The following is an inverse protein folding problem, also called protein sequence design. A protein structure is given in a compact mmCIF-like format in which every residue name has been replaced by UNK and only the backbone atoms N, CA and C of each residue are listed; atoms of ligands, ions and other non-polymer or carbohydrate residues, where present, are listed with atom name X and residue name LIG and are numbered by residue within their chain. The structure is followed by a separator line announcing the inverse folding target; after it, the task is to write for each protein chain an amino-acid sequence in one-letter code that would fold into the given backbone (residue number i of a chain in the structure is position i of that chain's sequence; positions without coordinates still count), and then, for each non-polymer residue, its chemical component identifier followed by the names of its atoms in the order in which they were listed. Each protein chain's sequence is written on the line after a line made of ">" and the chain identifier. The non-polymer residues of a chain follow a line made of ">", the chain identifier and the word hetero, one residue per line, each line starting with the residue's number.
data_IF_994841602967
#
_entry.id   IF_994841602967
#
_cell.length_a   1.000
_cell.length_b   1.000
_cell.length_c   1.000
_cell.angle_alpha   90.00
_cell.angle_beta   90.00
_cell.angle_gamma   90.00
#
_symmetry.space_group_name_H-M   'P 1'
#
loop_
_entity.id
_entity.type
_entity.pdbx_description
1 polymer ?
#
# COMPACT_ATOMS: atom_id res chain seq x y z
N UNK A 1 -54.06 19.16 8.15
CA UNK A 1 -53.13 18.59 8.28
C UNK A 1 -52.09 19.18 7.71
N UNK A 2 -50.61 19.35 8.44
CA UNK A 2 -49.68 20.05 8.17
C UNK A 2 -48.22 19.06 7.27
N UNK A 3 -48.27 19.94 5.65
CA UNK A 3 -47.90 19.19 5.20
C UNK A 3 -46.31 19.04 5.76
N UNK A 4 -45.40 17.91 5.73
CA UNK A 4 -44.25 17.86 5.70
C UNK A 4 -43.69 18.05 4.73
N UNK A 5 -42.45 19.21 4.58
CA UNK A 5 -41.84 19.55 3.34
C UNK A 5 -41.04 18.46 2.98
N UNK A 6 -41.07 17.50 1.42
CA UNK A 6 -40.24 16.45 1.25
C UNK A 6 -38.88 16.88 1.47
N UNK A 7 -38.28 17.86 1.70
CA UNK A 7 -36.97 18.32 2.33
C UNK A 7 -36.38 17.69 3.65
N UNK A 8 -37.16 18.06 4.35
CA UNK A 8 -36.93 17.23 5.56
C UNK A 8 -36.84 15.75 5.85
N UNK A 9 -38.00 15.19 4.79
CA UNK A 9 -38.05 14.27 4.98
C UNK A 9 -36.42 13.24 4.41
N UNK A 10 -36.35 13.70 2.78
CA UNK A 10 -34.59 13.97 2.50
C UNK A 10 -33.54 14.02 3.41
N UNK A 11 -33.98 14.61 4.10
CA UNK A 11 -33.06 15.34 5.07
C UNK A 11 -32.47 14.16 6.17
N UNK A 12 -33.63 13.88 6.43
CA UNK A 12 -33.83 12.43 7.42
C UNK A 12 -33.19 11.34 6.99
N UNK A 13 -33.81 11.06 5.77
CA UNK A 13 -32.72 10.00 4.92
C UNK A 13 -31.32 9.85 4.72
N UNK A 14 -30.66 11.11 4.44
CA UNK A 14 -29.24 11.10 4.43
C UNK A 14 -28.47 11.53 5.71
N UNK A 15 -29.32 11.86 6.83
CA UNK A 15 -28.55 11.77 7.89
C UNK A 15 -28.86 10.56 8.36
N UNK A 16 -29.10 9.58 8.27
CA UNK A 16 -30.04 8.11 8.70
C UNK A 16 -28.73 6.99 7.87
N UNK A 17 -28.74 7.29 6.52
CA UNK A 17 -27.61 6.48 5.40
C UNK A 17 -26.41 7.14 5.98
N UNK A 18 -26.00 8.45 7.01
CA UNK A 18 -24.41 8.88 7.28
C UNK A 18 -24.60 7.95 9.22
N UNK A 19 -25.60 7.92 9.77
CA UNK A 19 -25.65 7.34 11.16
C UNK A 19 -25.33 5.79 11.05
N UNK A 20 -26.04 4.96 9.24
CA UNK A 20 -25.68 3.52 9.64
C UNK A 20 -24.39 3.22 9.20
N UNK A 21 -23.67 4.54 8.48
CA UNK A 21 -22.57 4.34 7.99
C UNK A 21 -21.64 4.32 9.28
N UNK A 22 -21.49 3.08 10.19
CA UNK A 22 -20.33 2.93 11.04
C UNK A 22 -19.26 3.11 10.76
N UNK A 23 -18.70 4.41 11.86
CA UNK A 23 -17.52 4.48 11.70
C UNK A 23 -16.44 3.45 12.11
N UNK A 24 -16.05 2.56 10.43
CA UNK A 24 -15.14 2.13 10.29
C UNK A 24 -14.30 2.75 11.04
N UNK A 25 -13.80 2.62 12.40
CA UNK A 25 -12.12 2.92 12.93
C UNK A 25 -11.16 1.88 11.98
N UNK A 26 -10.47 2.35 10.70
CA UNK A 26 -9.62 2.11 10.34
C UNK A 26 -8.49 1.91 11.54
N UNK A 27 -8.28 1.10 12.02
CA UNK A 27 -7.10 0.77 13.05
C UNK A 27 -6.04 1.23 12.43
N UNK A 28 -5.42 2.45 12.89
CA UNK A 28 -4.35 3.31 12.85
C UNK A 28 -3.06 1.84 12.61
N UNK A 29 -2.62 1.14 11.34
CA UNK A 29 -1.77 0.15 11.35
C UNK A 29 -0.40 0.48 11.47
N UNK A 30 0.37 0.02 12.95
CA UNK A 30 1.47 0.09 12.99
C UNK A 30 2.58 -0.42 11.68
N UNK A 31 3.14 0.88 10.97
CA UNK A 31 3.95 0.80 9.89
C UNK A 31 5.26 0.21 10.41
N UNK A 32 5.95 -1.03 9.78
CA UNK A 32 7.42 -1.52 9.89
C UNK A 32 8.56 -0.77 8.45
N UNK A 33 7.66 -1.06 7.64
CA UNK A 33 8.24 -0.26 6.48
C UNK A 33 7.24 0.56 5.60
N UNK A 34 7.34 1.76 5.23
CA UNK A 34 6.37 3.00 4.76
C UNK A 34 7.45 3.25 3.57
N UNK A 35 6.84 2.47 2.47
CA UNK A 35 7.01 2.76 0.80
C UNK A 35 8.85 2.62 0.86
N UNK A 36 9.41 1.33 0.89
CA UNK A 36 10.81 0.94 0.18
C UNK A 36 10.77 0.66 -0.59
N UNK A 37 11.90 0.37 -1.81
CA UNK A 37 11.98 -0.51 -2.49
C UNK A 37 12.86 -1.69 -2.10
N UNK A 38 12.56 -3.16 -2.82
CA UNK A 38 13.38 -4.24 -2.20
C UNK A 38 13.91 -4.81 -3.93
N UNK A 39 14.89 -5.32 -3.66
CA UNK A 39 15.50 -6.00 -4.62
C UNK A 39 15.63 -7.01 -4.60
N UNK A 40 15.04 -8.56 -5.54
CA UNK A 40 15.14 -10.06 -5.41
C UNK A 40 15.44 -10.52 -6.52
N UNK A 41 16.16 -11.34 -6.81
CA UNK A 41 16.87 -12.04 -7.63
C UNK A 41 15.83 -13.25 -8.18
N UNK A 42 15.87 -13.66 -9.33
CA UNK A 42 15.02 -14.84 -9.28
C UNK A 42 15.54 -15.93 -8.30
N UNK A 43 14.65 -16.76 -7.96
CA UNK A 43 15.05 -17.96 -6.68
C UNK A 43 15.85 -17.54 -5.82
N UNK A 44 15.86 -16.02 -5.48
CA UNK A 44 16.38 -15.97 -4.06
C UNK A 44 15.02 -15.67 -2.83
N UNK A 45 15.09 -15.33 -1.89
CA UNK A 45 14.29 -14.76 -1.27
C UNK A 45 14.36 -13.18 -0.28
N UNK A 46 13.25 -12.39 -0.14
CA UNK A 46 13.87 -11.37 0.95
C UNK A 46 13.12 -11.10 2.20
N UNK A 47 13.68 -11.43 3.62
CA UNK A 47 13.10 -11.89 4.76
C UNK A 47 12.76 -10.09 5.62
N UNK A 48 11.72 -9.74 5.59
CA UNK A 48 10.99 -8.98 6.14
C UNK A 48 10.94 -9.16 8.03
N UNK A 49 10.30 -7.92 8.61
CA UNK A 49 10.29 -8.45 10.45
C UNK A 49 9.05 -9.38 10.57
N UNK A 50 9.03 -9.99 11.62
CA UNK A 50 7.92 -11.18 12.35
C UNK A 50 8.38 -12.36 11.36
N UNK A 51 9.47 -12.62 10.57
CA UNK A 51 9.77 -14.03 9.83
C UNK A 51 8.65 -14.93 8.98
N UNK A 52 8.46 -13.59 8.06
CA UNK A 52 7.93 -13.03 6.63
C UNK A 52 9.02 -13.29 5.67
N UNK A 53 8.91 -13.92 4.46
CA UNK A 53 9.97 -13.87 3.94
C UNK A 53 9.37 -13.53 1.84
N UNK A 54 9.17 -13.43 1.18
CA UNK A 54 9.11 -13.10 0.02
C UNK A 54 10.03 -13.86 -1.25
N UNK A 55 9.58 -14.46 -1.13
CA UNK A 55 10.96 -15.64 -2.40
C UNK A 55 10.35 -15.21 -3.84
N UNK A 56 11.18 -15.06 -4.79
CA UNK A 56 10.62 -14.75 -6.58
C UNK A 56 10.75 -16.34 -7.08
N UNK A 57 10.01 -16.65 -7.24
CA UNK A 57 10.05 -18.11 -7.52
C UNK A 57 10.54 -18.65 -8.87
N UNK A 58 9.98 -17.77 -9.65
CA UNK A 58 10.11 -17.70 -11.22
C UNK A 58 9.64 -16.13 -12.06
N UNK A 59 10.82 -15.82 -13.09
CA UNK A 59 10.56 -14.94 -13.71
C UNK A 59 10.00 -15.31 -15.44
N UNK A 60 9.56 -14.94 -15.60
CA UNK A 60 8.82 -14.76 -17.01
C UNK A 60 9.66 -13.74 -18.02
N UNK A 61 10.70 -13.42 -18.71
CA UNK A 61 11.54 -12.26 -19.19
C UNK A 61 10.12 -11.74 -20.17
N UNK A 62 9.60 -12.91 -21.16
CA UNK A 62 8.79 -12.39 -22.21
C UNK A 62 7.40 -11.41 -21.91
N UNK A 63 6.52 -12.06 -21.23
CA UNK A 63 5.71 -11.38 -20.38
C UNK A 63 5.78 -10.59 -19.24
N UNK A 64 6.62 -10.12 -18.80
CA UNK A 64 7.21 -9.28 -18.04
C UNK A 64 6.80 -9.70 -16.53
N UNK A 65 6.34 -11.04 -16.29
CA UNK A 65 5.32 -11.14 -15.55
C UNK A 65 6.51 -12.79 -14.12
N UNK A 66 6.24 -12.07 -13.04
CA UNK A 66 7.03 -12.53 -11.96
C UNK A 66 6.07 -13.50 -10.93
N UNK A 67 6.52 -14.80 -10.65
CA UNK A 67 5.98 -15.69 -9.66
C UNK A 67 6.56 -15.17 -8.32
N UNK A 68 5.69 -14.72 -7.30
CA UNK A 68 6.16 -14.86 -6.22
C UNK A 68 5.48 -15.77 -4.96
N UNK A 69 6.22 -15.82 -3.95
CA UNK A 69 5.37 -16.39 -2.58
C UNK A 69 6.13 -16.02 -1.46
N UNK A 70 4.91 -15.62 -0.72
CA UNK A 70 5.23 -14.89 0.84
C UNK A 70 4.76 -16.55 1.80
N UNK A 71 5.99 -16.07 2.78
CA UNK A 71 5.93 -17.35 3.44
C UNK A 71 6.42 -16.88 5.19
N UNK A 72 5.77 -17.17 5.95
CA UNK A 72 6.24 -16.84 7.62
C UNK A 72 6.46 -18.40 8.30
N UNK A 73 7.59 -18.24 8.84
CA UNK A 73 8.14 -19.30 9.77
C UNK A 73 8.52 -20.30 8.24
N UNK A 74 9.01 -20.39 7.69
CA UNK A 74 9.29 -21.02 6.28
C UNK A 74 8.07 -21.87 5.61
N UNK A 75 6.62 -21.72 6.19
CA UNK A 75 5.32 -21.99 5.46
C UNK A 75 4.75 -20.97 4.92
N UNK A 76 4.71 -21.40 3.67
CA UNK A 76 3.64 -20.29 2.61
C UNK A 76 2.35 -20.36 2.90
N UNK A 77 2.09 -18.97 3.04
CA UNK A 77 1.12 -18.44 3.42
C UNK A 77 0.31 -17.36 1.99
N UNK A 78 0.86 -17.36 1.05
CA UNK A 78 0.12 -16.77 0.22
C UNK A 78 1.17 -16.99 -1.23
N UNK A 79 0.77 -17.01 -2.31
CA UNK A 79 0.93 -16.61 -3.60
C UNK A 79 0.58 -15.82 -4.54
N UNK A 80 1.04 -15.23 -5.76
CA UNK A 80 0.66 -14.57 -6.67
C UNK A 80 1.30 -14.58 -8.05
N UNK A 81 1.21 -14.30 -9.20
CA UNK A 81 1.54 -13.95 -10.65
C UNK A 81 1.59 -12.50 -10.52
N UNK A 82 2.53 -11.61 -10.68
CA UNK A 82 2.32 -10.12 -10.93
C UNK A 82 2.84 -9.51 -12.12
N UNK A 83 2.70 -8.73 -13.05
CA UNK A 83 2.69 -7.74 -13.51
C UNK A 83 2.97 -6.54 -13.18
N UNK A 84 3.96 -5.48 -13.94
CA UNK A 84 4.18 -3.82 -14.07
C UNK A 84 3.28 -3.60 -13.20
N UNK A 85 3.35 -2.55 -12.15
CA UNK A 85 2.54 -1.90 -10.97
C UNK A 85 1.32 -2.40 -10.54
N UNK A 86 1.54 -3.90 -10.98
CA UNK A 86 0.37 -4.82 -9.56
C UNK A 86 0.96 -5.33 -8.43
N UNK A 87 -0.39 -5.17 -7.65
CA UNK A 87 -0.25 -4.90 -6.41
C UNK A 87 -0.56 -6.55 -5.85
N UNK A 88 0.63 -6.83 -4.85
CA UNK A 88 0.49 -8.14 -3.60
C UNK A 88 -0.51 -7.26 -2.54
N UNK A 89 -1.25 -7.86 -1.91
CA UNK A 89 -1.70 -7.68 -0.90
C UNK A 89 -1.90 -8.80 -0.31
N UNK A 90 -1.42 -8.79 1.28
CA UNK A 90 -1.51 -10.21 2.08
C UNK A 90 -2.25 -9.03 3.40
N UNK A 91 -3.79 -10.12 3.75
CA UNK A 91 -3.90 -9.77 5.01
C UNK A 91 -4.09 -10.83 6.02
N UNK A 92 -3.90 -10.60 7.24
CA UNK A 92 -3.65 -11.70 8.49
C UNK A 92 -4.96 -11.23 9.63
N UNK A 93 -6.26 -12.32 9.88
CA UNK A 93 -7.06 -11.61 10.85
C UNK A 93 -7.93 -10.32 10.61
N UNK A 94 -7.62 -9.99 8.75
CA UNK A 94 -8.75 -8.89 8.00
C UNK A 94 -7.65 -7.24 8.37
N UNK A 95 -6.74 -7.90 8.83
CA UNK A 95 -5.69 -6.37 8.86
C UNK A 95 -4.41 -6.57 8.02
N UNK A 96 -4.05 -5.56 7.11
CA UNK A 96 -3.24 -5.47 5.99
C UNK A 96 -1.88 -6.03 6.52
N UNK A 97 -1.26 -6.57 6.25
CA UNK A 97 0.46 -6.69 6.76
C UNK A 97 1.57 -6.62 5.49
N UNK A 98 0.80 -6.75 4.27
CA UNK A 98 1.68 -6.53 3.00
C UNK A 98 1.10 -5.55 1.64
N UNK A 99 1.67 -4.84 1.40
CA UNK A 99 1.03 -4.20 0.34
C UNK A 99 2.48 -4.15 -0.53
N UNK A 100 2.89 -4.21 -2.03
CA UNK A 100 3.91 -4.82 -2.61
C UNK A 100 3.51 -4.33 -3.97
N UNK A 101 3.93 -3.67 -4.56
CA UNK A 101 4.13 -3.30 -6.23
C UNK A 101 5.39 -3.85 -6.64
N UNK A 102 5.24 -4.45 -7.76
CA UNK A 102 5.94 -4.92 -8.70
C UNK A 102 6.37 -3.95 -9.83
N UNK A 103 7.66 -3.46 -9.98
CA UNK A 103 7.92 -2.25 -10.71
C UNK A 103 8.19 -2.77 -11.91
N UNK A 104 9.56 -3.32 -11.58
CA UNK A 104 10.44 -3.94 -12.92
C UNK A 104 11.31 -5.07 -12.83
N UNK A 105 11.57 -5.63 -13.83
CA UNK A 105 12.46 -6.69 -14.04
C UNK A 105 13.82 -6.31 -14.76
N UNK A 106 14.82 -6.45 -14.03
CA UNK A 106 16.49 -6.32 -15.38
C UNK A 106 16.89 -7.16 -15.09
N UNK A 107 17.39 -7.22 -16.55
CA UNK A 107 17.89 -8.83 -17.27
C UNK A 107 19.45 -8.69 -17.20
N UNK A 108 20.06 -9.66 -16.63
CA UNK A 108 21.86 -9.48 -17.49
C UNK A 108 22.15 -10.77 -17.31
N UNK A 109 23.38 -10.73 -17.47
CA UNK A 109 24.47 -11.80 -17.26
C UNK A 109 24.17 -12.92 -16.13
N UNK A 110 24.29 -11.85 -15.15
CA UNK A 110 23.86 -12.59 -14.19
C UNK A 110 22.43 -13.24 -13.68
N UNK A 111 21.38 -12.88 -14.60
CA UNK A 111 20.03 -13.35 -14.27
C UNK A 111 19.33 -12.24 -14.61
N UNK A 112 17.94 -12.45 -13.63
CA UNK A 112 16.99 -11.36 -13.42
C UNK A 112 16.86 -11.23 -11.86
N UNK A 113 16.43 -9.57 -12.21
CA UNK A 113 16.35 -8.69 -11.14
C UNK A 113 14.91 -8.22 -10.81
N UNK A 114 14.56 -8.73 -9.88
CA UNK A 114 12.47 -7.85 -9.49
C UNK A 114 12.93 -6.67 -8.81
N UNK A 115 12.20 -5.73 -8.90
CA UNK A 115 11.86 -4.24 -8.14
C UNK A 115 10.76 -4.89 -7.74
N UNK A 116 10.17 -4.34 -5.91
CA UNK A 116 9.23 -4.23 -5.77
C UNK A 116 9.39 -2.62 -5.30
N UNK A 117 8.59 -2.16 -5.50
CA UNK A 117 8.46 -0.49 -5.13
C UNK A 117 7.08 -0.06 -5.37
N UNK A 118 6.00 0.85 -4.55
CA UNK A 118 6.46 0.74 -3.14
C UNK A 118 6.45 -0.50 -2.24
N UNK A 119 6.92 -0.67 -1.06
CA UNK A 119 7.26 -1.96 -0.59
C UNK A 119 6.10 -1.68 1.00
N UNK A 120 5.28 -1.80 1.86
CA UNK A 120 5.01 -1.27 2.82
C UNK A 120 4.69 -2.76 3.96
N UNK A 121 5.27 -2.32 4.91
CA UNK A 121 4.47 -3.71 5.70
C UNK A 121 4.00 -3.17 7.01
N UNK A 122 3.19 -3.90 7.40
CA UNK A 122 2.58 -3.38 9.13
C UNK A 122 2.61 -4.57 9.97
N UNK A 123 2.64 -4.49 11.19
CA UNK A 123 2.91 -4.81 12.37
C UNK A 123 1.26 -6.33 11.76
N UNK A 124 1.95 -7.16 12.08
CA UNK A 124 0.94 -8.67 12.74
C UNK A 124 0.63 -8.79 13.68
N UNK A 125 -0.30 -8.23 14.44
CA UNK A 125 -0.57 -8.25 16.09
C UNK A 125 -0.30 -9.46 16.54
N UNK A 126 -0.38 -10.73 15.53
CA UNK A 126 -0.17 -11.90 16.35
C UNK A 126 1.22 -12.48 16.84
N UNK A 127 2.35 -11.77 16.15
CA UNK A 127 3.45 -12.58 16.30
C UNK A 127 4.35 -11.11 17.12
N UNK A 128 5.42 -11.31 17.92
CA UNK A 128 5.95 -10.30 18.42
C UNK A 128 6.39 -9.24 18.10
N UNK A 129 6.55 -8.09 17.84
CA UNK A 129 7.29 -7.15 17.19
C UNK A 129 8.03 -6.33 18.19
N UNK A 130 9.63 -6.13 18.17
CA UNK A 130 10.18 -5.17 18.59
C UNK A 130 10.85 -3.93 17.52
N UNK A 131 10.20 -2.69 18.24
CA UNK A 131 10.44 -1.71 17.32
C UNK A 131 12.08 -1.20 17.54
N UNK A 132 13.04 -1.44 19.12
CA UNK A 132 13.68 -0.87 18.58
C UNK A 132 15.17 -1.72 18.07
N UNK A 133 14.81 -3.30 17.53
CA UNK A 133 15.34 -3.84 16.82
C UNK A 133 15.47 -3.30 15.25
N UNK A 134 16.95 -3.06 15.16
CA UNK A 134 16.94 -2.06 13.79
C UNK A 134 17.09 -3.34 12.48
N UNK A 135 17.14 -3.82 13.10
CA UNK A 135 18.12 -5.06 11.53
C UNK A 135 17.11 -4.88 10.22
N UNK A 136 15.62 -4.78 9.75
CA UNK A 136 15.30 -3.85 8.86
C UNK A 136 15.50 -2.75 8.10
N UNK A 137 15.49 -1.62 9.15
CA UNK A 137 16.40 -0.54 8.75
C UNK A 137 17.59 -0.24 8.27
N UNK A 138 18.30 -1.16 8.90
CA UNK A 138 19.83 -1.30 8.60
C UNK A 138 19.93 -1.86 7.04
N UNK A 139 19.63 -3.35 6.66
CA UNK A 139 19.44 -3.83 5.77
C UNK A 139 18.77 -2.98 4.48
N UNK A 140 17.53 -2.16 4.90
CA UNK A 140 16.68 -1.52 3.69
C UNK A 140 17.44 -0.20 2.96
N UNK A 141 18.46 0.71 3.90
CA UNK A 141 19.33 1.77 4.22
C UNK A 141 20.81 1.32 3.58
N UNK A 142 21.20 0.49 3.57
CA UNK A 142 22.10 -0.20 3.00
C UNK A 142 22.41 -0.70 1.42
N UNK A 143 20.77 -0.76 0.67
CA UNK A 143 20.50 -1.39 -0.31
C UNK A 143 20.26 0.46 -0.98
N UNK A 144 19.98 1.33 -0.30
CA UNK A 144 19.67 2.33 -1.12
C UNK A 144 20.09 3.39 -1.05
N UNK A 145 21.71 3.62 -0.51
CA UNK A 145 22.72 4.64 -0.59
C UNK A 145 23.27 4.90 -2.14
N UNK A 146 22.88 4.33 -3.04
CA UNK A 146 23.01 4.67 -4.68
C UNK A 146 21.71 5.27 -5.39
N UNK A 147 21.79 6.31 -5.03
CA UNK A 147 20.81 7.48 -5.95
C UNK A 147 19.33 7.78 -5.68
N UNK A 148 19.28 9.22 -5.19
CA UNK A 148 18.89 10.06 -5.41
C UNK A 148 18.43 11.44 -4.51
N UNK A 149 19.10 12.40 -4.94
CA UNK A 149 18.85 13.63 -4.62
C UNK A 149 17.53 14.11 -4.88
N UNK A 150 16.89 14.74 -4.01
CA UNK A 150 15.60 15.72 -4.56
C UNK A 150 15.14 15.72 -5.85
N UNK A 151 13.50 15.55 -5.46
CA UNK A 151 12.42 16.55 -5.90
C UNK A 151 11.43 16.08 -4.97
N UNK A 152 10.78 17.42 -4.51
CA UNK A 152 9.96 17.77 -3.84
C UNK A 152 8.98 18.19 -4.64
N UNK A 153 8.52 17.27 -5.43
CA UNK A 153 7.08 18.07 -6.50
C UNK A 153 6.02 18.60 -5.42
N UNK A 154 5.22 19.60 -4.97
CA UNK A 154 4.51 20.14 -4.17
C UNK A 154 3.21 19.64 -4.43
N UNK A 155 2.50 18.43 -3.70
CA UNK A 155 1.64 17.98 -3.23
C UNK A 155 0.46 18.82 -3.67
N UNK A 156 -0.64 19.17 -3.97
CA UNK A 156 -1.63 19.96 -4.16
C UNK A 156 -2.93 19.56 -3.11
N UNK A 157 -2.95 20.24 -1.67
CA UNK A 157 -3.61 19.87 -0.86
C UNK A 157 -4.94 19.94 -1.10
N UNK A 158 -6.14 18.10 -0.82
CA UNK A 158 -6.84 18.40 -1.88
C UNK A 158 -8.24 19.00 -0.95
N UNK A 159 -7.92 19.38 0.27
CA UNK A 159 -8.68 20.64 0.91
C UNK A 159 -9.04 21.78 0.08
N UNK A 160 -8.17 22.43 -0.44
CA UNK A 160 -7.79 23.34 -1.52
C UNK A 160 -8.89 23.45 -2.58
N UNK A 161 -9.00 22.07 -3.60
CA UNK A 161 -9.39 21.58 -4.49
C UNK A 161 -10.90 21.91 -4.13
N UNK A 162 -11.53 21.61 -2.67
CA UNK A 162 -12.94 21.49 -2.23
C UNK A 162 -13.59 23.07 -2.45
N UNK A 163 -12.40 23.81 -2.01
CA UNK A 163 -12.95 24.87 -1.41
C UNK A 163 -13.16 25.73 -2.56
N UNK A 164 -12.45 25.99 -4.19
CA UNK A 164 -12.68 26.17 -5.25
C UNK A 164 -13.91 25.56 -6.08
N UNK A 165 -14.08 24.17 -5.85
CA UNK A 165 -15.04 23.82 -6.28
C UNK A 165 -16.78 24.15 -5.68
N UNK A 166 -16.76 24.84 -4.60
CA UNK A 166 -17.63 25.56 -3.47
C UNK A 166 -17.80 27.04 -4.22
N UNK A 167 -16.72 27.43 -4.23
CA UNK A 167 -16.96 29.25 -5.22
C UNK A 167 -17.13 29.10 -6.47
N UNK A 168 -17.11 28.66 -7.51
CA UNK A 168 -17.66 28.32 -8.83
C UNK A 168 -19.32 29.01 -8.71
N UNK A 169 -20.05 28.42 -7.93
CA UNK A 169 -21.48 28.88 -8.16
C UNK A 169 -21.77 30.05 -7.42
N UNK A 170 -20.98 30.32 -6.13
CA UNK A 170 -21.13 31.36 -5.63
C UNK A 170 -21.03 32.66 -6.89
N UNK A 171 -19.85 33.21 -7.42
CA UNK A 171 -19.30 33.95 -8.53
C UNK A 171 -20.46 33.96 -9.50
N UNK A 172 -20.85 32.73 -9.81
CA UNK A 172 -22.40 32.61 -11.02
C UNK A 172 -23.28 33.54 -11.20
N UNK A 173 -23.61 33.52 -9.57
CA UNK A 173 -24.85 34.15 -9.09
C UNK A 173 -24.63 35.35 -8.97
N UNK A 174 -23.83 35.89 -8.88
CA UNK A 174 -23.36 37.20 -8.51
C UNK A 174 -22.58 38.19 -9.52
N UNK A 175 -23.20 38.21 -11.36
CA UNK A 175 -22.56 38.46 -12.13
C UNK A 175 -24.15 38.64 -12.97
#
# INVERSE_FOLDING_TARGET
>A
MKDIPYFKIFYFFILCSILLCGVVTAGDSEVILNGTSVYVKAGESFDFEQDYSLHVKYVNPESERVWVSLSLNDESVADSILGRDEVFIYSSNSSTVFNITMDRIYYGSSGELVTFEPVYQYVDHRYPYNPDDEKMQNKVQNTSENESQNQRVPFLNPTLLILFALLLPYVYEHR
#
